data_IF_716760818967
#
_entry.id   IF_716760818967
#
_cell.length_a   1.000
_cell.length_b   1.000
_cell.length_c   1.000
_cell.angle_alpha   90.00
_cell.angle_beta   90.00
_cell.angle_gamma   90.00
#
_symmetry.space_group_name_H-M   'P 1'
#
loop_
_entity.id
_entity.type
_entity.pdbx_description
1 polymer ?
#
# COMPACT_ATOMS: atom_id res chain seq x y z
N UNK A 1 -7.81 -0.59 2.69
CA UNK A 1 -8.97 -2.53 2.98
C UNK A 1 -10.29 -2.22 3.09
N UNK A 2 -10.70 -3.24 2.15
CA UNK A 2 -11.81 -2.98 1.84
C UNK A 2 -13.22 -4.05 2.88
N UNK A 3 -11.86 -5.06 3.76
CA UNK A 3 -12.11 -5.93 4.55
C UNK A 3 -13.43 -5.64 5.86
N UNK A 4 -13.98 -4.41 6.12
CA UNK A 4 -14.63 -3.53 7.05
C UNK A 4 -15.61 -3.03 6.65
N UNK A 5 -16.18 -2.42 5.57
CA UNK A 5 -17.07 -1.62 4.63
C UNK A 5 -17.54 -2.03 3.22
N UNK A 6 -17.38 -3.46 3.12
CA UNK A 6 -18.05 -3.70 1.67
C UNK A 6 -17.23 -4.25 0.54
N UNK A 7 -16.45 -4.03 0.75
CA UNK A 7 -15.01 -4.56 -0.48
C UNK A 7 -15.01 -3.67 -1.12
N UNK A 8 -13.58 -3.33 -2.50
CA UNK A 8 -13.29 -2.20 -2.92
C UNK A 8 -14.19 -2.35 -3.96
N UNK A 9 -14.69 -1.39 -4.63
CA UNK A 9 -15.63 -1.41 -5.77
C UNK A 9 -14.49 -0.92 -7.23
N UNK A 10 -15.28 -1.66 -7.82
CA UNK A 10 -14.29 -1.21 -8.94
C UNK A 10 -15.16 -2.31 -10.18
N UNK A 11 -14.60 -1.87 -11.33
CA UNK A 11 -15.10 -2.59 -12.47
C UNK A 11 -15.60 -4.03 -12.64
N UNK A 12 -16.20 -4.77 -13.25
CA UNK A 12 -17.05 -5.77 -13.23
C UNK A 12 -17.32 -5.94 -15.33
N UNK A 13 -17.44 -6.87 -15.41
CA UNK A 13 -17.19 -7.82 -17.32
C UNK A 13 -19.22 -7.09 -17.45
N UNK A 14 -19.12 -6.49 -18.49
CA UNK A 14 -20.44 -5.88 -18.93
C UNK A 14 -20.70 -4.81 -19.03
N UNK A 15 -19.41 -3.79 -18.69
CA UNK A 15 -19.82 -1.90 -18.39
C UNK A 15 -19.98 -2.23 -17.01
N UNK A 16 -20.55 -2.97 -15.82
CA UNK A 16 -21.14 -2.84 -13.95
C UNK A 16 -19.62 -2.72 -13.58
N UNK A 17 -19.92 -3.02 -12.29
CA UNK A 17 -19.21 -2.25 -11.27
C UNK A 17 -19.58 -3.34 -9.85
N UNK A 18 -18.72 -3.21 -8.96
CA UNK A 18 -19.12 -4.15 -8.10
C UNK A 18 -18.46 -4.12 -6.56
N UNK A 19 -18.11 -5.01 -5.50
CA UNK A 19 -17.21 -4.74 -4.74
C UNK A 19 -16.61 -5.84 -4.66
N UNK A 20 -15.40 -5.87 -4.14
CA UNK A 20 -14.90 -7.34 -3.93
C UNK A 20 -13.82 -6.99 -2.53
N UNK A 21 -13.39 -7.76 -2.01
CA UNK A 21 -12.66 -8.31 -0.75
C UNK A 21 -11.55 -9.21 -1.35
N UNK A 22 -10.22 -8.91 -0.46
CA UNK A 22 -8.79 -9.60 -0.44
C UNK A 22 -7.60 -8.99 -1.01
N UNK A 23 -6.46 -9.88 -0.66
CA UNK A 23 -5.26 -9.06 -1.17
C UNK A 23 -5.47 -8.92 -2.90
N UNK A 24 -5.53 -9.48 -3.66
CA UNK A 24 -5.85 -9.41 -4.92
C UNK A 24 -6.47 -7.84 -5.22
N UNK A 25 -7.37 -7.22 -4.54
CA UNK A 25 -7.85 -6.14 -4.34
C UNK A 25 -6.94 -4.84 -4.01
N UNK A 26 -5.65 -5.37 -2.84
CA UNK A 26 -4.89 -4.45 -2.45
C UNK A 26 -4.09 -3.99 -3.15
N UNK A 27 -3.39 -6.15 -3.87
CA UNK A 27 -2.09 -5.16 -5.08
C UNK A 27 -2.10 -4.17 -5.83
N UNK A 28 -3.63 -3.91 -6.91
CA UNK A 28 -3.63 -2.72 -7.46
C UNK A 28 -3.19 -1.48 -6.96
N UNK A 29 -4.00 -1.21 -5.69
CA UNK A 29 -3.58 -0.16 -4.59
C UNK A 29 -2.47 0.31 -5.05
N UNK A 30 -1.23 -0.86 -4.39
CA UNK A 30 0.00 -0.49 -3.89
C UNK A 30 0.97 -0.26 -4.79
N UNK A 31 0.58 -1.15 -6.62
CA UNK A 31 1.08 -0.92 -7.93
C UNK A 31 1.07 0.54 -8.24
N UNK A 32 -0.70 1.36 -7.85
CA UNK A 32 -0.54 2.73 -7.96
C UNK A 32 0.20 3.55 -7.13
N UNK A 33 0.45 3.34 -5.87
CA UNK A 33 1.39 3.96 -5.30
C UNK A 33 2.83 3.85 -5.83
N UNK A 34 3.26 2.89 -6.02
CA UNK A 34 4.39 2.39 -6.55
C UNK A 34 4.77 3.34 -7.88
N UNK A 35 3.81 3.42 -9.00
CA UNK A 35 3.50 4.14 -10.09
C UNK A 35 3.50 5.71 -9.77
N UNK A 36 3.20 5.81 -8.24
CA UNK A 36 3.57 7.16 -8.11
C UNK A 36 4.92 7.79 -8.01
N UNK A 37 5.42 6.68 -7.04
CA UNK A 37 6.86 6.96 -6.37
C UNK A 37 7.84 6.67 -8.04
N UNK A 38 7.40 6.12 -9.36
CA UNK A 38 8.46 6.07 -10.34
C UNK A 38 7.82 7.28 -10.96
N UNK A 39 6.92 8.12 -10.89
CA UNK A 39 6.81 9.03 -11.70
C UNK A 39 7.26 10.35 -11.21
N UNK A 40 7.58 10.15 -9.90
CA UNK A 40 8.21 11.30 -8.84
C UNK A 40 9.73 10.90 -9.30
N UNK A 41 9.77 10.01 -9.11
CA UNK A 41 11.46 9.49 -9.33
C UNK A 41 12.31 8.40 -10.28
N UNK A 42 11.84 9.47 -11.69
CA UNK A 42 12.20 8.47 -12.48
C UNK A 42 13.53 7.67 -12.96
N UNK A 43 14.15 7.65 -12.39
CA UNK A 43 15.79 7.24 -12.55
C UNK A 43 15.85 6.25 -11.12
N UNK A 44 14.97 5.88 -10.37
CA UNK A 44 15.62 4.78 -9.02
C UNK A 44 14.98 3.59 -10.32
N UNK A 45 15.79 2.38 -9.35
CA UNK A 45 15.68 0.91 -9.68
C UNK A 45 14.31 0.58 -8.65
N UNK A 46 14.11 -0.75 -9.26
CA UNK A 46 12.66 -1.27 -8.56
C UNK A 46 13.09 -1.56 -7.19
N UNK A 47 14.38 -1.79 -6.50
CA UNK A 47 14.91 -2.07 -5.48
C UNK A 47 14.68 -0.52 -4.46
N UNK A 48 15.50 0.29 -5.15
CA UNK A 48 14.70 1.73 -4.88
C UNK A 48 13.26 2.17 -4.41
N UNK A 49 12.52 2.22 -5.34
CA UNK A 49 11.25 2.42 -5.00
C UNK A 49 10.94 1.38 -4.26
N UNK A 50 11.01 -0.06 -3.94
CA UNK A 50 10.72 -0.97 -2.73
C UNK A 50 11.08 -0.43 -1.92
N UNK A 51 12.54 0.00 -1.39
CA UNK A 51 12.47 0.53 0.07
C UNK A 51 11.97 1.59 0.03
N UNK A 52 11.59 2.77 -0.86
CA UNK A 52 11.08 4.24 -0.73
C UNK A 52 9.46 3.90 -0.24
N UNK A 53 9.05 3.07 -1.03
CA UNK A 53 7.82 2.35 -0.84
C UNK A 53 7.55 1.87 0.47
N UNK A 54 8.19 0.86 1.49
CA UNK A 54 8.63 0.48 2.60
C UNK A 54 8.42 1.80 3.66
N UNK A 55 9.44 2.47 3.71
CA UNK A 55 9.94 3.55 4.59
C UNK A 55 8.98 4.62 4.66
N UNK A 56 8.15 4.70 3.39
CA UNK A 56 7.13 6.08 3.62
C UNK A 56 5.86 4.87 3.52
N UNK A 57 5.90 3.97 4.17
CA UNK A 57 4.24 3.62 4.39
C UNK A 57 3.87 3.97 6.06
N UNK A 58 3.15 4.14 6.17
CA UNK A 58 2.25 4.10 7.60
C UNK A 58 2.03 2.92 8.58
N UNK A 59 3.23 2.95 9.78
CA UNK A 59 3.37 1.91 10.46
C UNK A 59 2.21 1.88 11.27
N UNK A 60 1.56 0.11 11.19
CA UNK A 60 0.43 0.32 11.96
C UNK A 60 0.63 -0.91 13.03
N UNK A 61 0.34 -0.52 14.21
CA UNK A 61 0.86 -1.90 15.39
C UNK A 61 0.11 -3.08 15.04
N UNK A 62 0.58 -4.00 16.15
CA UNK A 62 -0.38 -4.94 15.66
C UNK A 62 -1.71 -4.76 16.76
N UNK A 63 -2.90 -5.74 16.00
CA UNK A 63 -3.83 -5.20 16.60
C UNK A 63 -3.76 -6.14 18.21
N UNK A 64 -4.96 -6.47 19.15
CA UNK A 64 -5.34 -7.00 19.93
C UNK A 64 -5.34 -8.78 19.64
N UNK A 65 -3.74 -9.40 19.17
CA UNK A 65 -4.39 -10.43 18.48
C UNK A 65 -2.91 -11.19 18.79
N UNK A 66 -2.39 -12.29 19.48
CA UNK A 66 -1.42 -12.99 20.13
C UNK A 66 -0.69 -13.66 18.64
N UNK A 67 -1.77 -13.21 17.59
CA UNK A 67 -0.95 -13.72 16.10
C UNK A 67 0.31 -12.87 15.20
N UNK A 68 -0.30 -11.68 15.95
CA UNK A 68 0.74 -10.86 15.12
C UNK A 68 2.06 -10.92 15.80
N UNK A 69 2.88 -10.94 15.58
CA UNK A 69 4.55 -10.78 16.10
C UNK A 69 5.27 -9.69 15.48
N UNK A 70 6.24 -8.91 16.21
CA UNK A 70 6.82 -7.65 15.77
C UNK A 70 6.82 -7.04 16.36
N UNK A 71 7.09 -5.41 15.58
CA UNK A 71 7.00 -3.96 16.11
C UNK A 71 5.97 -3.12 15.52
N UNK A 72 5.66 -2.01 15.63
CA UNK A 72 4.47 -1.05 15.29
C UNK A 72 5.49 -0.84 13.19
N UNK A 73 6.46 -0.59 13.53
CA UNK A 73 7.30 -0.44 12.19
C UNK A 73 6.93 -1.67 11.29
N UNK A 74 7.22 -2.62 11.81
CA UNK A 74 7.04 -3.87 10.40
C UNK A 74 6.83 -5.22 11.79
N UNK A 75 5.77 -5.92 11.50
CA UNK A 75 4.97 -7.00 11.93
C UNK A 75 4.38 -7.77 10.89
N UNK A 76 4.02 -9.17 11.80
CA UNK A 76 3.38 -10.09 10.78
C UNK A 76 2.31 -10.09 10.20
N UNK A 77 1.63 -9.09 10.57
CA UNK A 77 0.01 -8.44 9.95
C UNK A 77 0.54 -7.72 8.66
N UNK A 78 1.10 -6.51 8.95
CA UNK A 78 1.17 -5.51 7.92
C UNK A 78 1.99 -4.97 7.33
N UNK A 79 3.35 -5.89 7.40
CA UNK A 79 4.54 -5.76 6.89
C UNK A 79 5.25 -4.50 7.82
N UNK A 80 5.88 -3.58 7.01
CA UNK A 80 6.40 -2.26 6.88
C UNK A 80 5.37 -0.98 7.08
N UNK A 81 3.58 -1.96 6.90
CA UNK A 81 2.36 -0.70 7.22
C UNK A 81 1.43 -1.01 5.80
N UNK A 82 1.16 -0.09 5.91
CA UNK A 82 0.15 0.67 4.83
C UNK A 82 0.47 1.80 4.11
N UNK A 83 0.39 1.45 2.57
CA UNK A 83 1.04 2.46 1.56
C UNK A 83 0.43 3.32 1.88
N UNK A 84 1.20 4.72 1.62
CA UNK A 84 0.78 6.51 1.23
C UNK A 84 0.87 7.22 -0.04
N UNK A 85 -0.03 7.10 -0.23
CA UNK A 85 -0.17 7.84 -2.11
C UNK A 85 0.49 8.85 -2.22
N UNK A 86 0.29 10.03 -0.80
CA UNK A 86 0.25 11.32 -0.92
C UNK A 86 1.76 11.18 -0.33
N UNK A 87 2.09 10.63 0.77
CA UNK A 87 3.80 10.23 0.49
C UNK A 87 4.75 9.88 -0.37
N UNK A 88 4.10 9.22 -1.27
CA UNK A 88 4.83 9.10 -2.59
C UNK A 88 4.95 10.44 -3.34
N UNK A 89 4.15 11.04 -3.74
CA UNK A 89 4.73 12.30 -4.14
C UNK A 89 4.90 13.43 -3.42
N UNK A 90 5.11 13.52 -2.71
CA UNK A 90 5.03 14.86 -1.62
C UNK A 90 6.40 14.69 -0.53
N UNK A 91 6.84 13.88 -0.56
CA UNK A 91 8.31 13.41 -0.11
C UNK A 91 9.40 14.14 -0.90
N UNK A 92 9.39 14.99 -1.49
CA UNK A 92 10.54 15.68 -2.36
C UNK A 92 11.89 15.27 -1.96
N UNK A 93 13.01 14.49 -2.91
CA UNK A 93 14.10 14.65 -1.56
C UNK A 93 14.71 16.27 -1.71
N UNK A 94 15.27 15.66 -0.45
CA UNK A 94 15.86 17.63 -0.19
C UNK A 94 16.75 18.36 -1.68
N UNK A 95 15.60 19.51 -1.54
CA UNK A 95 16.17 20.36 -2.76
C UNK A 95 17.01 21.36 -1.71
#
# INVERSE_FOLDING_TARGET
GGDFGGGVYSTMPGGRYGNMNGTSMASPHVTGVVALLASANPNDTPAELRAKLGAQSTDLPCPSDARCVGSAAVNSFFGEGQVDALKAVTVLPFR
#
